data_IF_546478931211
#
_entry.id   IF_546478931211
#
_cell.length_a   1.000
_cell.length_b   1.000
_cell.length_c   1.000
_cell.angle_alpha   90.00
_cell.angle_beta   90.00
_cell.angle_gamma   90.00
#
_symmetry.space_group_name_H-M   'P 1'
#
loop_
_entity.id
_entity.type
_entity.pdbx_description
1 polymer ?
#
# COMPACT_ATOMS: atom_id res chain seq x y z
N UNK A 1 0.41 19.23 6.56
CA UNK A 1 0.17 17.88 7.34
C UNK A 1 -0.60 18.52 8.94
N UNK A 2 -1.59 19.13 8.65
CA UNK A 2 -2.37 19.98 9.69
C UNK A 2 -3.82 19.14 10.50
N UNK A 3 -4.88 18.35 9.20
CA UNK A 3 -5.71 18.29 9.42
C UNK A 3 -6.23 16.83 10.27
N UNK A 4 -5.12 16.15 10.38
CA UNK A 4 -5.64 14.90 11.31
C UNK A 4 -5.89 14.26 12.50
N UNK A 5 -5.62 15.86 13.27
CA UNK A 5 -5.50 15.68 14.94
C UNK A 5 -7.02 16.25 15.56
N UNK A 6 -7.78 16.62 14.74
CA UNK A 6 -9.23 17.36 14.87
C UNK A 6 -10.47 15.98 15.56
N UNK A 7 -9.98 14.99 15.11
CA UNK A 7 -11.38 13.88 15.14
C UNK A 7 -11.31 13.37 16.50
N UNK A 8 -10.92 13.30 16.94
CA UNK A 8 -10.97 12.66 18.33
C UNK A 8 -11.76 13.57 19.51
N UNK A 9 -11.52 14.83 19.26
CA UNK A 9 -12.29 15.56 20.38
C UNK A 9 -13.52 16.34 20.65
N UNK A 10 -14.43 15.73 20.01
CA UNK A 10 -16.12 16.00 19.89
C UNK A 10 -16.65 14.73 20.41
N UNK A 11 -16.62 13.82 20.99
CA UNK A 11 -17.52 12.64 20.95
C UNK A 11 -18.15 12.07 22.47
N UNK A 12 -17.51 12.62 23.74
CA UNK A 12 -17.32 12.17 24.95
C UNK A 12 -18.62 13.75 25.89
N UNK A 13 -19.13 14.51 25.03
CA UNK A 13 -19.98 15.31 26.12
C UNK A 13 -21.53 15.74 26.28
N UNK A 14 -22.05 14.21 26.46
CA UNK A 14 -23.61 14.38 27.04
C UNK A 14 -24.23 13.12 27.89
N UNK A 15 -24.37 13.47 28.98
CA UNK A 15 -25.62 13.63 29.71
C UNK A 15 -25.57 11.94 30.70
N UNK A 16 -26.09 12.05 31.81
CA UNK A 16 -26.52 10.59 32.49
C UNK A 16 -26.56 11.14 34.05
N UNK A 17 -27.23 11.91 34.80
CA UNK A 17 -27.36 11.89 36.30
C UNK A 17 -28.09 10.52 36.71
N UNK A 18 -28.04 10.37 37.43
CA UNK A 18 -29.19 9.28 38.43
C UNK A 18 -28.22 8.65 39.53
N UNK A 19 -28.28 8.61 40.90
CA UNK A 19 -28.71 8.16 42.42
C UNK A 19 -27.76 6.99 42.49
N UNK A 20 -28.03 7.16 44.06
CA UNK A 20 -27.08 6.84 45.07
C UNK A 20 -26.77 5.06 45.05
N UNK A 21 -25.87 4.60 45.62
CA UNK A 21 -25.99 3.13 46.34
C UNK A 21 -24.62 2.96 47.29
N UNK A 22 -24.71 3.24 48.08
CA UNK A 22 -23.07 3.37 49.29
C UNK A 22 -22.75 1.73 49.04
N UNK A 23 -21.32 1.48 48.85
CA UNK A 23 -20.94 0.04 48.59
C UNK A 23 -19.55 0.44 48.27
N UNK A 24 -18.92 0.10 49.34
CA UNK A 24 -16.92 0.04 49.39
C UNK A 24 -16.09 0.09 48.32
N UNK A 25 -15.06 0.85 48.34
CA UNK A 25 -14.09 0.87 47.12
C UNK A 25 -12.88 -0.15 46.97
N UNK A 26 -13.45 -1.16 46.33
CA UNK A 26 -12.59 -2.16 45.98
C UNK A 26 -11.90 -1.25 44.81
N UNK A 27 -10.76 -1.08 44.95
CA UNK A 27 -9.58 -0.32 43.67
C UNK A 27 -9.39 -1.41 42.80
N UNK A 28 -10.00 -1.80 41.86
CA UNK A 28 -9.98 -2.27 40.63
C UNK A 28 -10.01 -1.46 39.73
N UNK A 29 -8.69 -1.00 39.78
CA UNK A 29 -7.57 -0.11 38.65
C UNK A 29 -8.20 -1.11 37.31
N UNK A 30 -8.48 -0.10 36.58
CA UNK A 30 -9.02 -0.36 35.03
C UNK A 30 -7.92 -1.28 34.41
N UNK A 31 -7.60 -2.21 34.05
CA UNK A 31 -6.79 -3.29 33.34
C UNK A 31 -7.36 -2.22 32.44
N UNK A 32 -6.24 -1.75 31.53
CA UNK A 32 -6.11 -1.19 30.18
C UNK A 32 -6.11 -2.05 29.39
N UNK A 33 -7.28 -1.60 28.32
CA UNK A 33 -7.76 -2.18 26.86
C UNK A 33 -6.62 -1.80 25.93
N UNK A 34 -5.16 -1.99 26.10
CA UNK A 34 -4.31 -2.02 25.20
C UNK A 34 -3.35 -3.57 25.36
N UNK A 35 -3.54 -4.64 24.32
CA UNK A 35 -2.62 -6.13 24.45
C UNK A 35 -1.01 -5.43 24.02
N UNK A 36 -1.07 -4.02 24.88
CA UNK A 36 0.76 -4.21 24.13
C UNK A 36 1.17 -4.21 25.31
N UNK A 37 2.22 -5.65 25.80
CA UNK A 37 3.11 -6.00 26.38
C UNK A 37 3.96 -4.47 26.22
N UNK A 38 4.44 -3.82 27.96
CA UNK A 38 5.36 -2.76 27.82
C UNK A 38 6.63 -3.62 27.44
N UNK A 39 7.75 -3.15 26.62
CA UNK A 39 8.74 -3.65 26.79
C UNK A 39 9.73 -3.92 27.96
N UNK A 40 10.09 -5.27 28.21
CA UNK A 40 10.89 -5.08 29.45
C UNK A 40 12.12 -3.92 29.26
N UNK A 41 12.81 -4.09 30.72
CA UNK A 41 13.98 -3.17 30.88
C UNK A 41 14.78 -3.61 30.35
N UNK A 42 15.20 -5.18 29.80
CA UNK A 42 16.26 -6.25 29.28
C UNK A 42 15.83 -4.98 27.58
N UNK A 43 14.67 -6.05 27.12
CA UNK A 43 14.30 -5.45 25.55
C UNK A 43 15.05 -3.50 25.39
N UNK A 44 14.94 -2.60 26.51
CA UNK A 44 15.14 -1.32 25.95
C UNK A 44 16.96 -1.34 26.19
N UNK A 45 17.24 -1.93 26.94
CA UNK A 45 18.44 -2.02 26.62
C UNK A 45 19.35 -2.74 25.25
N UNK A 46 18.66 -3.50 24.95
CA UNK A 46 18.59 -3.98 23.95
C UNK A 46 18.65 -3.29 22.20
N UNK A 47 17.13 -2.72 22.70
CA UNK A 47 16.95 -1.62 21.41
C UNK A 47 17.75 -0.76 20.52
N UNK A 48 18.58 -0.11 21.32
CA UNK A 48 20.20 1.10 20.48
C UNK A 48 20.82 -0.05 19.46
N UNK A 49 20.91 -1.39 20.62
CA UNK A 49 21.86 -2.07 19.40
C UNK A 49 21.34 -2.90 18.32
N UNK A 50 19.86 -3.41 18.55
CA UNK A 50 19.16 -3.75 17.62
C UNK A 50 19.19 -2.95 16.65
N UNK A 51 18.93 -1.69 16.34
CA UNK A 51 19.02 -0.45 15.72
C UNK A 51 19.51 -0.23 15.28
N UNK A 52 21.22 0.15 15.70
CA UNK A 52 22.09 -0.08 14.98
C UNK A 52 22.87 -1.01 14.30
N UNK A 53 21.95 -2.06 14.45
CA UNK A 53 22.76 -2.81 13.40
C UNK A 53 21.92 -3.10 11.95
N UNK A 54 20.34 -3.16 12.01
CA UNK A 54 19.79 -3.04 11.51
C UNK A 54 19.60 -1.78 10.40
N UNK A 55 19.21 -0.75 11.51
CA UNK A 55 18.74 0.65 10.51
C UNK A 55 19.80 0.91 9.28
N UNK A 56 21.23 0.90 9.40
CA UNK A 56 22.17 0.97 7.89
C UNK A 56 21.94 -0.06 6.96
N UNK A 57 21.26 -1.40 7.23
CA UNK A 57 20.49 -2.02 6.23
C UNK A 57 19.59 -1.60 5.41
N UNK A 58 18.20 -1.09 6.32
CA UNK A 58 17.18 -0.45 6.32
C UNK A 58 17.27 0.62 5.03
N UNK A 59 18.23 1.39 5.92
CA UNK A 59 18.52 2.67 5.06
C UNK A 59 19.12 2.40 3.28
N UNK A 60 20.49 1.47 3.27
CA UNK A 60 20.58 1.08 1.84
C UNK A 60 19.71 0.42 1.13
N UNK A 61 18.82 -0.61 1.80
CA UNK A 61 17.44 -0.81 1.46
C UNK A 61 16.77 0.34 0.66
N UNK A 62 15.98 1.52 1.33
CA UNK A 62 15.38 2.16 1.11
C UNK A 62 15.80 3.11 0.18
N UNK A 63 17.14 3.66 -0.06
CA UNK A 63 17.60 3.83 -1.09
C UNK A 63 17.94 3.48 -2.29
N UNK A 64 18.08 1.99 -2.35
CA UNK A 64 17.60 1.05 -3.43
C UNK A 64 16.84 1.53 -4.41
N UNK A 65 15.15 1.52 -3.30
CA UNK A 65 13.95 1.09 -3.60
C UNK A 65 13.84 2.84 -3.75
N UNK A 66 14.53 3.54 -3.89
CA UNK A 66 14.20 5.17 -3.98
C UNK A 66 14.60 5.10 -5.67
N UNK A 67 15.97 4.93 -5.66
CA UNK A 67 16.58 4.45 -7.45
C UNK A 67 15.61 4.07 -8.15
N UNK A 68 15.42 2.45 -7.72
CA UNK A 68 14.47 1.50 -8.80
C UNK A 68 13.12 2.29 -9.13
N UNK A 69 12.79 3.46 -7.89
CA UNK A 69 11.46 3.96 -8.40
C UNK A 69 11.73 5.16 -9.12
N UNK A 70 12.93 5.58 -9.41
CA UNK A 70 12.79 6.57 -9.82
C UNK A 70 13.19 6.20 -11.48
N UNK A 71 13.71 4.85 -11.69
CA UNK A 71 14.09 4.13 -13.10
C UNK A 71 12.35 4.08 -13.33
N UNK A 72 11.41 3.29 -12.75
CA UNK A 72 10.06 3.32 -13.39
C UNK A 72 9.53 4.30 -13.56
N UNK A 73 9.49 5.25 -12.79
CA UNK A 73 8.60 6.65 -13.61
C UNK A 73 9.43 6.93 -14.92
N UNK A 74 10.82 7.24 -14.64
CA UNK A 74 11.69 7.57 -16.15
C UNK A 74 10.65 6.71 -16.97
N UNK A 75 10.95 5.48 -17.15
CA UNK A 75 10.34 4.44 -17.84
C UNK A 75 8.77 4.39 -18.29
N UNK A 76 8.23 4.84 -17.10
CA UNK A 76 6.54 4.58 -17.48
C UNK A 76 6.39 6.99 -18.57
N UNK A 77 7.54 7.51 -17.85
CA UNK A 77 7.14 8.76 -18.71
C UNK A 77 7.65 8.56 -20.31
N UNK A 78 8.86 7.88 -20.48
CA UNK A 78 9.06 7.41 -21.90
C UNK A 78 7.92 6.69 -22.76
N UNK A 79 7.13 5.76 -22.23
CA UNK A 79 6.22 5.06 -22.61
C UNK A 79 5.25 6.38 -22.71
N UNK A 80 4.75 6.83 -21.87
CA UNK A 80 3.44 8.05 -22.36
C UNK A 80 3.53 8.80 -23.90
N UNK A 81 5.19 9.31 -23.29
CA UNK A 81 5.67 9.98 -24.70
C UNK A 81 5.91 9.67 -26.02
N UNK A 82 5.85 8.29 -25.82
CA UNK A 82 5.99 7.09 -27.13
C UNK A 82 4.54 6.97 -27.54
N UNK A 83 3.34 7.04 -26.88
CA UNK A 83 2.44 6.98 -27.46
C UNK A 83 1.79 8.21 -27.13
N UNK A 84 2.43 9.49 -27.02
CA UNK A 84 1.93 10.76 -27.37
C UNK A 84 0.52 10.90 -26.39
N UNK A 85 0.97 10.25 -25.48
CA UNK A 85 -0.31 10.55 -23.98
C UNK A 85 0.70 11.43 -23.11
N UNK A 86 0.02 12.59 -22.43
CA UNK A 86 0.80 13.32 -20.97
C UNK A 86 0.92 12.67 -20.09
N UNK A 87 2.06 12.78 -19.67
CA UNK A 87 2.50 11.73 -18.93
C UNK A 87 2.40 12.13 -17.16
N UNK A 88 1.85 13.33 -17.09
CA UNK A 88 0.99 13.96 -16.21
C UNK A 88 -0.14 13.62 -15.63
N UNK A 89 -0.91 13.44 -16.28
CA UNK A 89 -2.70 12.55 -16.46
C UNK A 89 -2.85 11.48 -16.74
N UNK A 90 -1.65 10.54 -16.94
CA UNK A 90 -2.13 9.05 -17.56
C UNK A 90 -0.77 8.58 -16.16
N UNK A 91 -1.68 7.37 -15.61
CA UNK A 91 -1.09 6.73 -14.98
C UNK A 91 -0.12 5.27 -15.12
N UNK A 92 0.74 5.03 -14.94
CA UNK A 92 1.84 3.56 -15.41
C UNK A 92 0.20 2.38 -15.81
N UNK A 93 -0.59 2.14 -14.83
CA UNK A 93 -1.07 0.69 -14.78
C UNK A 93 -2.38 1.14 -15.52
N UNK A 94 -2.38 2.68 -16.41
CA UNK A 94 -3.89 2.97 -17.19
C UNK A 94 -2.75 2.09 -18.55
N UNK A 95 -1.68 2.54 -18.76
CA UNK A 95 -0.78 2.34 -20.13
C UNK A 95 -0.41 1.19 -20.49
N UNK A 96 -0.20 0.34 -18.80
CA UNK A 96 -0.06 -1.31 -19.37
C UNK A 96 -1.45 -1.86 -19.56
N UNK A 97 -2.49 -1.56 -18.93
CA UNK A 97 -3.78 -2.04 -19.27
C UNK A 97 -4.24 -1.90 -20.37
N UNK A 98 -4.06 -1.01 -21.41
CA UNK A 98 -3.93 -0.94 -22.73
C UNK A 98 -3.54 -1.87 -23.77
N UNK A 99 -1.67 -1.52 -23.33
CA UNK A 99 -0.91 -2.62 -23.76
C UNK A 99 -1.46 -4.04 -23.88
N UNK A 100 -1.67 -4.43 -22.40
CA UNK A 100 -2.11 -5.92 -22.05
C UNK A 100 -3.30 -6.06 -22.96
N UNK A 101 -4.37 -5.29 -23.04
CA UNK A 101 -5.33 -5.60 -23.64
C UNK A 101 -5.16 -5.74 -25.48
N UNK A 102 -4.30 -4.80 -25.77
CA UNK A 102 -3.85 -5.14 -27.48
C UNK A 102 -3.33 -6.34 -27.61
N UNK A 103 -2.39 -6.54 -26.79
CA UNK A 103 -1.71 -7.81 -26.79
C UNK A 103 -2.61 -8.70 -26.66
N UNK A 104 -3.61 -9.06 -25.99
CA UNK A 104 -4.74 -10.27 -26.20
C UNK A 104 -5.57 -9.82 -27.12
N UNK A 105 -5.81 -8.71 -28.20
CA UNK A 105 -6.69 -8.99 -29.34
C UNK A 105 -5.68 -9.08 -30.13
N UNK A 106 -4.72 -8.78 -30.40
CA UNK A 106 -3.55 -9.19 -31.48
C UNK A 106 -3.40 -10.62 -31.57
N UNK A 107 -3.25 -11.70 -29.88
CA UNK A 107 -2.81 -13.27 -29.93
C UNK A 107 -4.30 -13.69 -30.61
N UNK A 108 -5.77 -13.00 -30.19
CA UNK A 108 -6.87 -13.52 -30.48
C UNK A 108 -7.15 -14.14 -32.36
N UNK A 109 -6.63 -12.40 -32.43
CA UNK A 109 -6.90 -12.02 -34.15
C UNK A 109 -5.68 -13.23 -34.73
N UNK A 110 -4.32 -13.31 -34.48
CA UNK A 110 -3.48 -13.96 -35.18
C UNK A 110 -3.81 -15.71 -35.37
N UNK A 111 -4.54 -16.30 -33.77
CA UNK A 111 -5.21 -17.44 -34.18
C UNK A 111 -6.26 -17.73 -34.65
N UNK A 112 -7.14 -16.46 -35.18
CA UNK A 112 -8.37 -16.85 -36.06
C UNK A 112 -7.76 -16.54 -37.08
N UNK A 113 -6.84 -16.09 -37.60
CA UNK A 113 -6.42 -16.08 -39.15
C UNK A 113 -5.60 -17.45 -39.18
N UNK A 114 -4.40 -18.11 -38.29
CA UNK A 114 -4.02 -19.23 -38.61
C UNK A 114 -5.43 -20.52 -38.73
N UNK A 115 -6.29 -20.29 -37.97
CA UNK A 115 -7.33 -21.09 -37.95
C UNK A 115 -7.80 -21.35 -39.17
N UNK A 116 -8.04 -20.14 -40.17
CA UNK A 116 -8.87 -20.00 -41.01
C UNK A 116 -8.02 -20.53 -42.39
N UNK A 117 -6.40 -19.69 -42.32
CA UNK A 117 -5.33 -20.53 -43.09
C UNK A 117 -5.32 -21.65 -43.09
N UNK A 118 -5.06 -22.77 -41.77
CA UNK A 118 -5.21 -24.23 -41.84
C UNK A 118 -6.70 -25.07 -42.75
N UNK A 119 -7.41 -23.88 -42.24
CA UNK A 119 -9.19 -24.71 -42.76
C UNK A 119 -9.06 -24.59 -44.18
N UNK A 120 -8.73 -23.80 -45.16
CA UNK A 120 -8.59 -23.37 -46.71
C UNK A 120 -7.39 -23.98 -46.95
N UNK A 121 -6.25 -24.41 -46.16
CA UNK A 121 -5.10 -25.58 -47.47
C UNK A 121 -5.60 -26.94 -46.57
N UNK A 122 -6.55 -27.23 -45.90
CA UNK A 122 -7.59 -28.51 -46.28
C UNK A 122 -8.85 -29.20 -47.05
N UNK A 123 -9.00 -27.60 -47.95
CA UNK A 123 -9.81 -27.33 -48.96
C UNK A 123 -9.47 -27.56 -50.41
N UNK A 124 -8.40 -27.43 -50.38
CA UNK A 124 -7.45 -27.62 -51.81
C UNK A 124 -6.71 -29.68 -51.59
#
# INVERSE_FOLDING_TARGET
>A
MAALLASIRSRGARKGAGSAGAGKPKAQGAASRFPYELPTLADRRAFPGVVRAKLPAAIAEAERLEASVKEAEEAAVTLAEFFAEDPASTTPEHVLSVLASFAAMYRASLATAMRKARAAAKRQ
#
